data_IF_273526798299
#
_entry.id   IF_273526798299
#
_cell.length_a   1.000
_cell.length_b   1.000
_cell.length_c   1.000
_cell.angle_alpha   90.00
_cell.angle_beta   90.00
_cell.angle_gamma   90.00
#
_symmetry.space_group_name_H-M   'P 1'
#
loop_
_entity.id
_entity.type
_entity.pdbx_description
1 polymer ?
#
# COMPACT_ATOMS: atom_id res chain seq x y z
N UNK A 1 -22.15 -35.69 -13.52
CA UNK A 1 -21.12 -35.75 -13.27
C UNK A 1 -20.76 -34.97 -12.48
N UNK A 2 -19.89 -35.10 -11.05
CA UNK A 2 -19.89 -34.38 -9.65
C UNK A 2 -18.08 -33.76 -9.86
N UNK A 3 -18.45 -32.52 -10.14
CA UNK A 3 -17.37 -31.79 -10.31
C UNK A 3 -16.21 -31.58 -9.04
N UNK A 4 -14.90 -31.79 -8.79
CA UNK A 4 -13.98 -32.18 -7.52
C UNK A 4 -13.92 -30.84 -7.28
N UNK A 5 -14.30 -30.67 -5.94
CA UNK A 5 -14.26 -29.13 -5.30
C UNK A 5 -12.55 -29.32 -4.67
N UNK A 6 -11.85 -28.40 -5.54
CA UNK A 6 -10.29 -28.36 -5.43
C UNK A 6 -9.82 -27.70 -3.99
N UNK A 7 -9.79 -28.11 -2.83
CA UNK A 7 -9.33 -27.36 -1.62
C UNK A 7 -7.99 -26.73 -1.48
N UNK A 8 -7.97 -25.67 -1.92
CA UNK A 8 -6.77 -24.64 -1.47
C UNK A 8 -6.65 -24.39 -0.23
N UNK A 9 -5.06 -24.11 0.40
CA UNK A 9 -4.76 -24.36 1.77
C UNK A 9 -5.09 -22.83 2.26
N UNK A 10 -5.56 -22.57 3.57
CA UNK A 10 -5.76 -21.68 4.06
C UNK A 10 -4.02 -21.61 4.70
N UNK A 11 -3.73 -19.92 4.40
CA UNK A 11 -2.52 -19.76 5.61
C UNK A 11 -2.60 -19.72 7.13
N UNK A 12 -2.15 -20.71 7.60
CA UNK A 12 -2.55 -21.31 9.39
C UNK A 12 -2.41 -19.84 9.85
N UNK A 13 -3.10 -18.96 10.28
CA UNK A 13 -3.39 -18.21 11.11
C UNK A 13 -4.46 -18.67 12.47
N UNK A 14 -4.30 -18.84 13.42
CA UNK A 14 -5.51 -18.99 14.42
C UNK A 14 -5.69 -18.04 15.18
N UNK A 15 -7.45 -17.72 14.76
CA UNK A 15 -7.96 -17.54 15.72
C UNK A 15 -9.65 -17.12 14.48
N UNK A 16 -10.66 -17.89 14.65
CA UNK A 16 -12.02 -18.00 14.26
C UNK A 16 -12.73 -18.05 13.02
N UNK A 17 -13.02 -19.23 13.03
CA UNK A 17 -13.40 -19.97 11.43
C UNK A 17 -14.84 -18.64 10.57
N UNK A 18 -14.22 -17.78 9.93
CA UNK A 18 -15.13 -16.81 9.66
C UNK A 18 -14.81 -17.31 7.70
N UNK A 19 -15.73 -18.46 7.47
CA UNK A 19 -15.33 -19.37 5.89
C UNK A 19 -15.92 -18.36 5.08
N UNK A 20 -15.25 -17.39 4.60
CA UNK A 20 -15.38 -16.32 3.52
C UNK A 20 -15.39 -17.63 2.06
N UNK A 21 -16.55 -16.87 1.28
CA UNK A 21 -16.75 -17.55 0.59
C UNK A 21 -16.06 -17.12 -0.78
N UNK A 22 -15.27 -18.01 -1.21
CA UNK A 22 -14.33 -17.66 -2.64
C UNK A 22 -15.54 -16.97 -3.55
N UNK A 23 -15.94 -15.54 -3.90
CA UNK A 23 -16.31 -15.13 -4.95
C UNK A 23 -15.74 -15.45 -6.18
N UNK A 24 -15.73 -16.31 -7.11
CA UNK A 24 -15.38 -16.79 -8.15
C UNK A 24 -14.63 -15.86 -9.21
N UNK A 25 -14.23 -14.82 -8.97
CA UNK A 25 -13.09 -13.66 -9.59
C UNK A 25 -12.17 -14.34 -9.17
N UNK A 26 -11.01 -14.84 -9.77
CA UNK A 26 -9.69 -14.67 -9.58
C UNK A 26 -8.94 -13.68 -9.98
N UNK A 27 -9.28 -12.89 -9.18
CA UNK A 27 -8.89 -11.34 -9.00
C UNK A 27 -7.70 -11.20 -8.39
N UNK A 28 -6.43 -11.51 -8.82
CA UNK A 28 -5.41 -11.17 -8.22
C UNK A 28 -5.43 -9.84 -7.00
N UNK A 29 -4.97 -9.55 -5.98
CA UNK A 29 -5.04 -8.59 -4.89
C UNK A 29 -3.70 -7.63 -5.47
N UNK A 30 -4.61 -6.38 -5.43
CA UNK A 30 -3.77 -5.05 -6.17
C UNK A 30 -2.84 -5.09 -5.41
N UNK A 31 -1.55 -4.80 -6.59
CA UNK A 31 -0.60 -3.90 -5.71
C UNK A 31 -0.49 -2.67 -4.61
N UNK A 32 -0.74 -2.84 -3.38
CA UNK A 32 -0.73 -1.54 -2.70
C UNK A 32 0.27 -0.64 -3.52
N UNK A 33 0.00 1.04 -2.82
CA UNK A 33 0.66 2.12 -3.85
C UNK A 33 0.50 2.26 -5.17
N UNK A 34 -0.16 1.41 -6.02
CA UNK A 34 0.07 1.77 -7.47
C UNK A 34 -1.41 1.98 -7.85
N UNK A 35 -1.26 3.08 -8.92
CA UNK A 35 -3.11 3.31 -9.82
C UNK A 35 -3.18 2.53 -10.04
N UNK A 36 -4.50 2.52 -9.80
CA UNK A 36 -5.80 1.77 -10.81
C UNK A 36 -5.22 1.11 -12.26
N UNK A 37 -5.06 2.35 -12.74
CA UNK A 37 -4.85 2.20 -14.54
C UNK A 37 -3.37 1.66 -14.14
N UNK A 38 -2.22 1.88 -13.04
CA UNK A 38 -0.74 1.26 -13.40
C UNK A 38 -0.85 -0.54 -12.94
N UNK A 39 -1.95 -0.65 -12.31
CA UNK A 39 -1.95 -2.52 -12.18
C UNK A 39 -1.48 -3.20 -12.76
N UNK A 40 -1.75 -2.89 -14.09
CA UNK A 40 -1.67 -4.51 -15.30
C UNK A 40 0.46 -4.35 -15.35
N UNK A 41 1.03 -3.49 -14.91
CA UNK A 41 2.36 -3.11 -15.06
C UNK A 41 2.78 -4.40 -13.86
N UNK A 42 2.29 -4.98 -13.32
CA UNK A 42 2.45 -5.39 -12.24
C UNK A 42 1.81 -6.54 -11.93
N UNK A 43 1.25 -7.14 -13.20
CA UNK A 43 0.20 -8.16 -13.08
C UNK A 43 1.43 -9.54 -13.21
N UNK A 44 2.72 -9.76 -13.57
CA UNK A 44 3.62 -10.50 -13.58
C UNK A 44 3.88 -10.88 -11.91
N UNK A 45 3.15 -11.75 -11.62
CA UNK A 45 3.75 -12.01 -10.26
C UNK A 45 5.21 -13.21 -9.54
N UNK A 46 6.14 -13.06 -10.65
CA UNK A 46 7.10 -13.85 -11.01
C UNK A 46 8.11 -12.90 -11.03
N UNK A 47 8.14 -12.08 -11.91
CA UNK A 47 9.30 -11.29 -12.48
C UNK A 47 9.04 -10.05 -12.57
N UNK A 48 9.70 -8.76 -12.04
CA UNK A 48 9.21 -7.37 -12.03
C UNK A 48 10.02 -6.30 -13.19
N UNK A 49 9.72 -5.74 -14.18
CA UNK A 49 10.49 -4.74 -15.09
C UNK A 49 10.53 -3.43 -14.06
N UNK A 50 11.42 -2.89 -13.58
CA UNK A 50 11.62 -1.42 -13.34
C UNK A 50 10.60 -0.50 -14.77
N UNK A 51 10.18 0.38 -14.22
CA UNK A 51 9.36 1.32 -15.16
C UNK A 51 10.36 1.85 -16.48
N UNK A 52 11.11 2.53 -15.52
CA UNK A 52 12.62 3.18 -16.51
C UNK A 52 13.53 2.28 -15.95
N UNK A 53 14.87 2.49 -16.68
CA UNK A 53 16.11 1.88 -16.76
C UNK A 53 16.07 0.45 -16.93
N UNK A 54 14.76 -0.15 -17.14
CA UNK A 54 14.90 -1.59 -17.78
C UNK A 54 15.59 -3.03 -16.66
N UNK A 55 16.04 -2.68 -15.69
CA UNK A 55 16.08 -3.42 -15.01
C UNK A 55 15.52 -4.30 -14.58
N UNK A 56 15.28 -5.91 -14.63
CA UNK A 56 14.37 -7.02 -14.21
C UNK A 56 14.99 -7.34 -12.61
N UNK A 57 13.71 -7.80 -12.03
CA UNK A 57 14.27 -8.02 -10.39
C UNK A 57 12.96 -9.06 -10.19
N UNK A 58 13.00 -9.86 -9.30
CA UNK A 58 12.18 -10.71 -8.57
C UNK A 58 10.46 -10.21 -8.51
N UNK A 59 9.31 -10.36 -8.52
CA UNK A 59 8.73 -10.19 -7.32
C UNK A 59 8.45 -9.75 -6.51
N UNK A 60 9.12 -10.46 -5.39
CA UNK A 60 9.06 -11.03 -4.32
C UNK A 60 10.13 -9.67 -3.65
N UNK A 61 10.54 -8.57 -4.55
CA UNK A 61 11.26 -7.64 -4.41
C UNK A 61 10.48 -6.58 -4.43
N UNK A 62 9.27 -6.45 -5.02
CA UNK A 62 8.08 -5.58 -4.72
C UNK A 62 7.34 -5.01 -3.72
N UNK A 63 7.47 -4.12 -3.13
CA UNK A 63 7.39 -3.85 -1.70
C UNK A 63 8.15 -4.14 -0.74
N UNK A 64 9.47 -4.77 -0.73
CA UNK A 64 10.26 -5.03 -0.05
C UNK A 64 11.39 -4.67 1.42
N UNK A 65 11.09 -2.94 1.10
CA UNK A 65 11.65 -2.22 2.22
C UNK A 65 13.23 -1.59 1.59
N UNK A 66 13.58 -2.37 0.21
CA UNK A 66 14.75 -2.23 -0.49
C UNK A 66 14.49 -1.73 -1.90
N UNK A 67 15.44 -0.64 -1.96
CA UNK A 67 15.33 0.08 -3.36
C UNK A 67 16.15 -0.67 -4.55
N UNK A 68 15.89 -1.82 -5.49
CA UNK A 68 16.42 -1.97 -6.23
C UNK A 68 16.16 -1.45 -8.10
N UNK A 69 15.08 -0.58 -7.92
CA UNK A 69 14.58 0.36 -8.93
C UNK A 69 14.88 1.78 -8.90
N UNK A 70 15.91 2.13 -9.84
CA UNK A 70 16.50 3.89 -9.79
C UNK A 70 15.11 4.49 -9.68
N UNK A 71 14.24 3.96 -10.85
CA UNK A 71 12.89 5.11 -10.73
C UNK A 71 12.16 4.82 -9.35
N UNK A 72 12.49 3.99 -8.62
CA UNK A 72 11.82 3.41 -7.64
C UNK A 72 10.34 2.63 -7.35
N UNK A 73 10.19 2.37 -8.95
CA UNK A 73 8.76 1.40 -9.31
C UNK A 73 8.81 0.29 -8.48
N UNK A 74 9.90 -0.40 -7.84
CA UNK A 74 9.94 -1.51 -7.00
C UNK A 74 9.21 -1.42 -5.89
N UNK A 75 9.21 -0.20 -4.78
CA UNK A 75 8.37 0.39 -3.71
C UNK A 75 7.40 1.42 -3.65
N UNK A 76 6.66 0.94 -4.50
CA UNK A 76 5.19 1.81 -4.64
C UNK A 76 4.49 2.06 -2.99
N UNK A 77 4.59 1.04 -2.31
CA UNK A 77 4.10 0.78 -1.14
C UNK A 77 5.22 0.99 0.55
N UNK A 78 6.39 1.63 0.34
CA UNK A 78 7.46 1.41 0.90
C UNK A 78 7.83 2.95 0.62
N UNK A 79 8.75 3.28 2.08
CA UNK A 79 9.58 4.59 2.04
C UNK A 79 10.67 4.51 1.67
N UNK A 80 11.31 2.85 1.00
CA UNK A 80 12.67 3.08 0.48
C UNK A 80 13.39 3.89 -0.43
N UNK A 81 12.55 4.16 -1.54
CA UNK A 81 12.73 4.70 -2.32
C UNK A 81 12.77 6.21 -2.73
N UNK A 82 13.75 6.84 -2.89
CA UNK A 82 13.58 8.53 -2.33
C UNK A 82 12.90 9.02 -3.79
N UNK A 83 12.81 8.83 -4.39
CA UNK A 83 12.18 9.49 -6.37
C UNK A 83 10.71 8.49 -6.05
N UNK A 84 10.45 7.49 -5.61
CA UNK A 84 9.17 6.46 -5.33
C UNK A 84 8.35 7.25 -5.05
N UNK A 85 6.74 6.98 -5.71
CA UNK A 85 5.59 7.30 -5.19
C UNK A 85 4.59 6.77 -4.69
N UNK A 86 3.53 7.48 -4.09
CA UNK A 86 2.80 6.16 -3.28
C UNK A 86 1.28 6.86 -3.66
N UNK A 87 0.47 5.86 -4.60
CA UNK A 87 -0.80 6.58 -5.04
C UNK A 87 -2.04 6.35 -3.70
N UNK A 88 -2.23 7.57 -3.19
CA UNK A 88 -3.41 7.39 -2.49
C UNK A 88 -5.09 6.92 -2.75
N UNK A 89 -5.89 6.30 -2.24
CA UNK A 89 -6.96 5.42 -3.03
C UNK A 89 -8.40 6.22 -3.04
N UNK A 90 -8.16 7.24 -2.10
CA UNK A 90 -9.82 8.38 -2.19
C UNK A 90 -8.45 9.94 -2.37
N UNK A 91 -8.91 10.66 -3.34
CA UNK A 91 -8.46 11.79 -2.80
C UNK A 91 -10.09 12.88 -3.33
N UNK A 92 -9.95 14.09 -2.61
CA UNK A 92 -10.67 15.07 -3.50
C UNK A 92 -10.30 15.34 -4.44
N UNK A 93 -11.51 16.14 -5.42
CA UNK A 93 -11.03 16.56 -6.59
C UNK A 93 -10.04 17.84 -6.29
N UNK A 94 -9.52 17.45 -7.53
CA UNK A 94 -8.30 18.75 -7.02
C UNK A 94 -7.09 18.24 -6.12
N UNK A 95 -7.18 17.39 -5.32
CA UNK A 95 -5.67 16.92 -4.73
C UNK A 95 -4.96 15.97 -5.58
N UNK A 96 -3.40 15.82 -5.64
CA UNK A 96 -2.81 15.27 -6.64
C UNK A 96 -3.05 13.54 -5.64
N UNK A 97 -3.07 12.66 -6.96
CA UNK A 97 -3.54 11.31 -6.41
C UNK A 97 -2.29 10.49 -5.64
N UNK A 98 -1.03 10.88 -5.54
CA UNK A 98 0.04 10.68 -5.46
C UNK A 98 0.73 11.47 -4.41
N UNK A 99 1.48 10.68 -3.28
CA UNK A 99 2.41 11.44 -2.19
C UNK A 99 3.95 10.85 -2.46
N UNK A 100 4.78 11.57 -1.99
CA UNK A 100 5.97 11.24 -2.36
C UNK A 100 6.50 9.70 -1.09
N UNK A 101 7.30 9.15 -1.61
CA UNK A 101 7.28 7.75 -0.91
C UNK A 101 7.62 7.90 0.60
N UNK A 102 8.83 9.00 0.81
CA UNK A 102 8.93 9.33 1.90
C UNK A 102 8.28 9.43 2.96
N UNK A 103 6.61 9.85 2.77
CA UNK A 103 5.69 10.19 3.47
C UNK A 103 4.96 8.61 3.97
N UNK A 104 5.11 7.14 3.54
CA UNK A 104 4.92 6.20 3.50
C UNK A 104 5.19 5.86 5.06
N UNK A 105 4.10 5.63 5.22
CA UNK A 105 4.36 4.76 7.08
C UNK A 105 5.43 5.74 8.01
N UNK A 106 5.56 7.01 7.46
CA UNK A 106 5.89 8.01 8.90
C UNK A 106 5.48 8.32 9.65
N UNK A 107 3.93 7.92 10.26
CA UNK A 107 3.26 8.21 11.18
C UNK A 107 2.57 9.79 11.03
N UNK A 108 2.65 10.11 9.65
CA UNK A 108 1.58 11.68 9.78
C UNK A 108 0.89 10.77 8.47
N UNK A 109 -0.59 11.34 8.25
CA UNK A 109 -1.77 10.98 7.44
C UNK A 109 -1.36 12.04 6.08
N UNK A 110 -1.03 11.57 5.45
CA UNK A 110 -1.11 12.31 3.95
C UNK A 110 -1.89 12.33 3.43
N UNK A 111 -2.50 10.89 2.91
CA UNK A 111 -3.35 10.51 2.48
C UNK A 111 -4.77 11.06 3.16
N UNK A 112 -5.43 11.78 1.96
CA UNK A 112 -7.29 11.58 2.74
C UNK A 112 -7.70 10.59 3.52
N UNK A 113 -7.51 9.46 2.31
CA UNK A 113 -7.99 8.56 3.12
C UNK A 113 -7.26 7.40 4.34
N UNK A 114 -5.40 8.03 4.24
CA UNK A 114 -5.07 6.97 5.35
C UNK A 114 -4.07 5.89 4.93
N UNK A 115 -4.60 5.56 3.49
CA UNK A 115 -3.72 4.59 3.09
C UNK A 115 -2.17 4.17 3.09
N UNK A 116 -1.31 5.77 3.12
CA UNK A 116 -0.15 6.01 3.51
C UNK A 116 0.08 5.32 4.94
N UNK A 117 -0.89 5.38 5.79
CA UNK A 117 0.00 4.65 7.11
C UNK A 117 -0.87 3.08 7.16
N UNK A 118 -0.50 2.28 6.46
CA UNK A 118 -0.90 1.25 6.58
C UNK A 118 0.08 0.11 7.61
N UNK A 119 0.70 0.32 7.94
CA UNK A 119 1.64 -0.88 8.70
C UNK A 119 1.06 -0.02 10.36
N UNK A 120 0.40 1.31 10.21
CA UNK A 120 -0.12 1.72 11.71
C UNK A 120 0.76 2.17 12.60
N UNK A 121 1.85 2.51 11.88
CA UNK A 121 3.41 2.99 12.63
C UNK A 121 2.73 4.48 13.63
N UNK A 122 2.92 4.30 14.50
CA UNK A 122 2.30 5.51 15.71
C UNK A 122 3.29 6.51 16.50
N UNK A 123 3.12 7.45 16.53
CA UNK A 123 4.31 8.41 17.19
C UNK A 123 4.00 7.46 18.61
N UNK A 124 4.82 7.79 19.43
CA UNK A 124 5.57 7.47 20.52
C UNK A 124 4.41 8.29 21.56
N UNK A 125 3.73 8.11 22.65
CA UNK A 125 3.15 8.57 23.35
C UNK A 125 3.43 10.25 24.19
N UNK A 126 4.81 10.59 23.91
CA UNK A 126 5.28 12.06 24.25
C UNK A 126 4.81 13.35 22.99
N UNK A 127 4.65 12.28 21.70
CA UNK A 127 5.23 12.67 20.11
C UNK A 127 3.77 13.13 20.19
N UNK A 128 2.38 12.07 20.67
CA UNK A 128 1.21 12.44 20.44
C UNK A 128 0.44 13.46 20.47
N UNK A 129 -0.20 14.38 19.79
CA UNK A 129 -0.30 15.25 19.81
C UNK A 129 -2.08 14.82 19.86
N UNK A 130 -2.98 15.79 20.46
CA UNK A 130 -4.62 16.53 20.76
C UNK A 130 -4.89 16.30 19.14
N UNK A 131 -6.05 16.22 18.91
CA UNK A 131 -6.89 16.51 18.02
C UNK A 131 -6.58 18.22 18.17
N UNK A 132 -6.90 19.34 18.25
CA UNK A 132 -6.87 20.05 18.86
C UNK A 132 -5.85 20.97 18.65
N UNK A 133 -4.22 20.60 19.04
CA UNK A 133 -3.71 20.69 18.06
C UNK A 133 -3.21 20.75 16.69
N UNK A 134 -3.37 19.39 16.53
CA UNK A 134 -3.33 18.56 15.00
C UNK A 134 -3.85 19.65 14.17
N UNK A 135 -5.46 19.79 14.67
CA UNK A 135 -6.13 20.84 13.77
C UNK A 135 -5.55 22.54 13.62
N UNK A 136 -4.71 22.97 14.74
CA UNK A 136 -4.35 23.88 14.91
C UNK A 136 -2.88 23.92 13.48
N UNK A 137 -2.39 22.89 13.58
CA UNK A 137 -0.84 22.89 13.00
C UNK A 137 -1.51 22.35 11.46
N UNK A 138 -2.25 21.53 10.87
CA UNK A 138 -2.59 21.51 9.77
C UNK A 138 -2.13 19.85 9.79
N UNK A 139 -1.42 19.27 10.29
CA UNK A 139 -0.83 17.93 10.44
C UNK A 139 -1.18 16.90 11.20
N UNK A 140 -1.85 15.77 10.94
CA UNK A 140 -2.29 14.75 11.31
C UNK A 140 -1.24 13.59 11.25
N UNK A 141 -1.92 12.62 12.68
CA UNK A 141 -0.92 11.89 13.00
C UNK A 141 -2.14 10.83 12.72
N UNK A 142 -1.18 9.33 12.59
CA UNK A 142 -2.05 8.25 12.40
C UNK A 142 -2.50 7.67 13.91
N UNK A 143 -3.46 6.91 13.87
CA UNK A 143 -4.35 6.31 13.30
C UNK A 143 -5.12 7.20 12.69
N UNK A 144 -5.10 7.25 11.12
CA UNK A 144 -5.79 8.07 10.22
C UNK A 144 -7.18 8.05 10.49
N UNK A 145 -7.97 9.37 10.41
CA UNK A 145 -9.16 9.10 10.06
C UNK A 145 -9.25 10.08 8.74
N UNK A 146 -9.99 9.18 7.67
CA UNK A 146 -10.73 10.04 6.55
C UNK A 146 -10.69 11.64 6.79
N UNK A 147 -10.12 12.27 6.31
CA UNK A 147 -9.63 13.91 6.42
C UNK A 147 -9.46 14.17 5.20
N UNK A 148 -10.14 15.02 4.50
CA UNK A 148 -10.43 15.49 2.97
C UNK A 148 -10.09 17.42 2.97
#
# INVERSE_FOLDING_TARGET
SQGARQKCAASRLPVQRLWRPCDGKGEMPSVRGVAPQDQALYANRKWFKCLKGGVSIMFTQVNDDYCDCEDGSDEPATNACLNGRFFCKQETPGKPGYIPATRVNDGICDCCDGSDEWLGVFAVPQLRLSEKQQMKLGTFQAPCKVRC
#
